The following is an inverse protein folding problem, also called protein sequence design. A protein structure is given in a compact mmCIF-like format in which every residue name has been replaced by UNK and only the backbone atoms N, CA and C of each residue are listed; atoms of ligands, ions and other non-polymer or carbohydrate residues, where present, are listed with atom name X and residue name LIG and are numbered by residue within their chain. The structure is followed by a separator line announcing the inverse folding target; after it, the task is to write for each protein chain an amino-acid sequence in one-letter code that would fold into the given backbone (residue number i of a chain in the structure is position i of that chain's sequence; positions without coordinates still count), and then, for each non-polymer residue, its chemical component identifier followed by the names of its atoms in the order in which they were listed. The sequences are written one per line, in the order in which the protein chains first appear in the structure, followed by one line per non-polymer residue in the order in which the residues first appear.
data_IF_764485282549
#
_entry.id   IF_764485282549
#
_cell.length_a   1.000
_cell.length_b   1.000
_cell.length_c   1.000
_cell.angle_alpha   90.00
_cell.angle_beta   90.00
_cell.angle_gamma   90.00
#
_symmetry.space_group_name_H-M   'P 1'
#
loop_
_entity.id
_entity.type
_entity.pdbx_description
1 polymer ?
#
# COMPACT_ATOMS: atom_id res chain seq x y z
N UNK A 1 0.86 -14.69 9.41
CA UNK A 1 -0.37 -13.83 10.59
C UNK A 1 -1.32 -14.18 10.67
N UNK A 2 -1.91 -15.70 11.01
CA UNK A 2 -2.71 -16.26 10.85
C UNK A 2 -3.97 -15.45 11.33
N UNK A 3 -4.18 -14.54 12.16
CA UNK A 3 -5.24 -13.70 12.65
C UNK A 3 -5.51 -12.78 11.34
N UNK A 4 -4.82 -12.13 10.80
CA UNK A 4 -5.11 -11.51 9.51
C UNK A 4 -5.26 -12.25 8.35
N UNK A 5 -5.04 -13.49 8.30
CA UNK A 5 -5.61 -14.41 6.94
C UNK A 5 -7.02 -15.13 7.25
N UNK A 6 -7.48 -14.79 9.08
CA UNK A 6 -8.28 -15.63 9.46
C UNK A 6 -9.80 -14.04 8.86
N UNK A 7 -8.93 -12.99 8.83
CA UNK A 7 -9.73 -11.86 8.63
C UNK A 7 -10.52 -11.95 6.97
N UNK A 8 -9.00 -12.33 6.67
CA UNK A 8 -10.21 -12.55 5.09
C UNK A 8 -10.81 -13.37 4.33
N UNK A 9 -11.07 -14.61 5.73
CA UNK A 9 -12.03 -15.72 5.16
C UNK A 9 -13.31 -15.21 5.90
N UNK A 10 -13.51 -13.89 6.42
CA UNK A 10 -15.09 -13.01 6.48
C UNK A 10 -15.15 -13.20 7.82
N UNK A 11 -16.14 -12.22 8.42
CA UNK A 11 -16.51 -11.64 9.46
C UNK A 11 -17.30 -13.03 10.02
N UNK A 12 -18.38 -14.02 9.14
CA UNK A 12 -18.68 -15.19 9.62
C UNK A 12 -17.62 -16.21 10.57
N UNK A 13 -16.72 -16.54 9.56
CA UNK A 13 -15.77 -17.44 9.98
C UNK A 13 -14.81 -16.93 11.11
N UNK A 14 -14.13 -15.81 11.56
CA UNK A 14 -13.54 -15.22 12.05
C UNK A 14 -14.10 -15.38 13.49
N UNK A 15 -15.44 -14.81 13.34
CA UNK A 15 -16.46 -15.25 14.58
C UNK A 15 -16.48 -16.61 15.29
N UNK A 16 -16.37 -17.24 14.19
CA UNK A 16 -17.06 -18.85 14.90
C UNK A 16 -15.73 -19.83 15.30
N UNK A 17 -14.48 -19.31 14.82
CA UNK A 17 -13.10 -19.72 15.21
C UNK A 17 -12.71 -19.21 16.46
N UNK A 18 -13.73 -18.22 17.52
CA UNK A 18 -13.83 -17.35 18.45
C UNK A 18 -12.45 -16.00 18.53
N UNK A 19 -12.55 -15.62 17.41
CA UNK A 19 -11.83 -14.09 17.12
C UNK A 19 -12.57 -13.21 17.25
N UNK A 20 -12.44 -12.14 18.13
CA UNK A 20 -13.46 -11.21 17.80
C UNK A 20 -13.06 -9.95 17.42
N UNK A 21 -13.57 -10.17 15.69
CA UNK A 21 -13.36 -9.59 14.76
C UNK A 21 -13.42 -7.84 14.57
N UNK A 22 -14.84 -7.41 15.26
CA UNK A 22 -14.94 -6.06 15.76
C UNK A 22 -13.73 -5.51 16.82
N UNK A 23 -12.74 -6.13 17.91
CA UNK A 23 -12.36 -5.73 18.47
C UNK A 23 -10.25 -5.30 17.79
N UNK A 24 -10.33 -6.54 17.07
CA UNK A 24 -9.13 -6.61 15.80
C UNK A 24 -9.22 -5.38 15.02
N UNK A 25 -10.28 -5.42 14.07
CA UNK A 25 -10.48 -4.69 13.40
C UNK A 25 -10.59 -3.21 13.95
N UNK A 26 -11.12 -2.66 15.08
CA UNK A 26 -10.86 -1.43 15.30
C UNK A 26 -9.02 -1.20 15.72
N UNK A 27 -8.93 -2.23 16.50
CA UNK A 27 -7.37 -2.27 17.15
C UNK A 27 -5.95 -1.65 15.91
N UNK A 28 -6.54 -2.52 15.04
CA UNK A 28 -6.00 -2.29 13.59
C UNK A 28 -5.94 -1.31 12.81
N UNK A 29 -7.34 -0.44 12.80
CA UNK A 29 -7.57 1.03 12.59
C UNK A 29 -6.62 1.96 13.15
N UNK A 30 -7.09 1.82 14.39
CA UNK A 30 -5.83 2.90 15.76
C UNK A 30 -4.56 2.74 14.95
N UNK A 31 -3.79 1.22 14.82
CA UNK A 31 -2.43 1.33 14.49
C UNK A 31 -2.48 2.09 13.31
N UNK A 32 -2.96 1.58 12.36
CA UNK A 32 -2.60 2.32 11.00
C UNK A 32 -3.16 3.74 10.97
N UNK A 33 -4.14 4.72 11.74
CA UNK A 33 -4.33 5.42 11.86
C UNK A 33 -3.55 6.75 12.06
N UNK A 34 -2.55 6.34 13.48
CA UNK A 34 -1.39 6.46 13.94
C UNK A 34 -0.30 6.37 13.03
N UNK A 35 0.02 5.52 12.61
CA UNK A 35 1.50 5.22 11.77
C UNK A 35 1.30 6.36 10.52
N UNK A 36 0.11 6.20 9.90
CA UNK A 36 -0.30 7.22 8.34
C UNK A 36 -0.16 8.99 8.77
N UNK A 37 -0.99 8.90 10.23
CA UNK A 37 -1.40 10.74 10.18
C UNK A 37 0.66 10.80 10.58
N UNK A 38 1.13 10.04 11.42
CA UNK A 38 2.72 10.42 12.54
C UNK A 38 3.70 10.50 10.75
N UNK A 39 3.73 9.62 9.42
CA UNK A 39 4.30 9.58 8.41
C UNK A 39 3.84 11.21 7.60
N UNK A 40 2.65 10.94 7.83
CA UNK A 40 1.70 12.61 6.31
C UNK A 40 2.27 13.74 7.58
N UNK A 41 2.08 13.69 8.89
CA UNK A 41 2.35 14.56 9.63
C UNK A 41 4.28 15.08 9.04
N UNK A 42 5.06 14.31 8.74
CA UNK A 42 6.51 14.40 8.82
C UNK A 42 6.81 14.52 7.25
N UNK A 43 6.26 14.13 6.87
CA UNK A 43 6.49 14.15 4.99
C UNK A 43 5.67 14.45 3.91
N UNK A 44 4.33 14.98 4.41
CA UNK A 44 3.51 15.14 3.46
C UNK A 44 2.42 14.05 3.25
N UNK A 45 1.08 14.19 2.43
CA UNK A 45 0.20 13.44 2.12
C UNK A 45 1.37 12.83 0.61
N UNK A 46 0.62 11.18 0.59
CA UNK A 46 1.44 10.90 -0.73
C UNK A 46 0.61 9.70 -0.55
N UNK A 47 -0.50 9.90 -1.97
CA UNK A 47 -2.13 9.56 -1.78
C UNK A 47 -1.85 7.75 -2.73
N UNK A 48 -1.06 8.19 -3.43
CA UNK A 48 -0.83 6.82 -4.62
C UNK A 48 0.03 5.65 -4.20
N UNK A 49 1.08 5.96 -3.25
CA UNK A 49 1.70 5.45 -2.54
C UNK A 49 1.56 3.96 -2.17
N UNK A 50 0.26 3.50 -1.40
CA UNK A 50 0.09 2.33 -0.68
C UNK A 50 -0.77 1.90 -1.93
N UNK A 51 -1.15 2.52 -3.30
CA UNK A 51 -2.18 1.50 -4.12
C UNK A 51 -0.98 1.09 -4.93
N UNK A 52 -0.01 1.73 -5.48
CA UNK A 52 1.12 1.14 -6.46
C UNK A 52 1.74 0.56 -5.71
N UNK A 53 2.74 0.53 -4.82
CA UNK A 53 3.26 -1.06 -4.34
C UNK A 53 2.38 -2.17 -3.57
N UNK A 54 1.09 -1.90 -3.41
CA UNK A 54 0.75 -2.73 -3.23
C UNK A 54 0.39 -3.83 -3.94
N UNK A 55 -0.42 -3.10 -5.11
CA UNK A 55 -0.88 -3.57 -6.78
C UNK A 55 0.71 -4.69 -7.22
N UNK A 56 1.60 -3.38 -7.41
CA UNK A 56 3.07 -3.88 -7.77
C UNK A 56 3.49 -5.60 -6.76
N UNK A 57 3.07 -5.30 -5.61
CA UNK A 57 3.81 -6.22 -4.55
C UNK A 57 3.04 -7.97 -5.24
N UNK A 58 1.56 -7.34 -5.49
CA UNK A 58 0.89 -8.59 -5.67
C UNK A 58 1.40 -9.21 -6.94
N UNK A 59 1.68 -8.23 -8.33
CA UNK A 59 1.83 -8.63 -9.77
C UNK A 59 3.39 -9.57 -9.27
N UNK A 60 4.07 -8.87 -8.69
CA UNK A 60 5.34 -9.78 -8.32
C UNK A 60 5.33 -10.61 -7.43
N UNK A 61 4.86 -11.10 -6.45
CA UNK A 61 5.09 -11.81 -5.73
C UNK A 61 3.95 -13.17 -6.22
N UNK A 62 2.90 -12.93 -6.60
CA UNK A 62 1.85 -13.62 -7.11
C UNK A 62 0.96 -14.65 -6.49
N UNK A 63 1.63 -14.31 -5.06
CA UNK A 63 0.85 -15.39 -3.86
C UNK A 63 -0.40 -14.15 -3.19
N UNK A 64 -1.45 -14.32 -2.32
CA UNK A 64 -2.10 -14.12 -1.46
C UNK A 64 -1.48 -14.15 -0.38
N UNK A 65 -0.52 -14.59 0.34
CA UNK A 65 -0.13 -14.69 1.36
C UNK A 65 0.54 -13.14 1.93
N UNK A 66 -0.16 -12.86 3.14
CA UNK A 66 0.19 -11.54 3.65
C UNK A 66 1.63 -11.31 4.12
N UNK A 67 2.38 -12.60 4.83
CA UNK A 67 3.43 -12.18 4.97
C UNK A 67 4.43 -12.08 4.05
N UNK A 68 4.63 -12.67 2.49
CA UNK A 68 4.94 -12.10 1.97
C UNK A 68 4.51 -10.93 0.85
N UNK A 69 3.64 -10.49 0.40
CA UNK A 69 2.66 -9.37 0.57
C UNK A 69 3.51 -7.89 0.96
N UNK A 70 3.34 -8.38 2.68
CA UNK A 70 3.76 -7.27 3.44
C UNK A 70 5.20 -6.61 3.26
N UNK A 71 6.21 -7.76 3.25
CA UNK A 71 7.48 -7.48 3.38
C UNK A 71 7.84 -6.92 1.61
N UNK A 72 7.39 -7.77 0.33
CA UNK A 72 7.10 -6.85 -0.56
C UNK A 72 6.99 -5.65 -0.93
N UNK A 73 5.46 -5.13 -0.33
CA UNK A 73 4.95 -3.89 -0.05
C UNK A 73 5.95 -2.69 0.73
N UNK A 74 6.83 -3.23 1.64
CA UNK A 74 7.54 -2.06 2.77
C UNK A 74 8.93 -2.22 1.33
N UNK A 75 9.48 -3.46 0.94
CA UNK A 75 10.90 -3.39 -0.05
C UNK A 75 10.23 -2.57 -1.12
N UNK A 76 9.11 -2.44 -2.05
CA UNK A 76 8.72 -1.69 -2.94
C UNK A 76 8.84 -0.13 -2.28
N UNK A 77 7.74 -0.02 -1.51
CA UNK A 77 7.86 1.48 -0.82
C UNK A 77 8.95 2.38 -0.78
N UNK A 78 9.90 1.33 -0.03
CA UNK A 78 11.21 1.87 0.33
C UNK A 78 11.84 2.27 -1.49
N UNK A 79 11.84 1.43 -2.05
CA UNK A 79 12.84 1.75 -3.22
C UNK A 79 12.09 2.74 -4.04
N UNK A 80 10.59 3.25 -4.21
CA UNK A 80 9.84 3.76 -5.23
C UNK A 80 10.02 5.31 -4.30
N UNK A 81 10.16 5.33 -2.90
CA UNK A 81 10.86 6.94 -2.16
C UNK A 81 11.69 6.88 -2.47
N UNK A 82 12.84 5.88 -2.43
CA UNK A 82 14.46 6.30 -2.68
C UNK A 82 14.26 6.98 -4.18
N UNK A 83 13.45 6.34 -5.26
CA UNK A 83 13.92 6.89 -6.87
C UNK A 83 13.10 7.93 -6.84
N UNK A 84 11.71 8.23 -6.35
CA UNK A 84 11.61 9.80 -6.15
C UNK A 84 12.31 10.72 -6.07
N UNK A 85 13.01 10.49 -4.72
CA UNK A 85 13.95 11.61 -4.42
C UNK A 85 14.85 11.90 -5.10
N UNK A 86 15.54 10.90 -5.81
CA UNK A 86 16.71 11.19 -6.03
C UNK A 86 16.77 11.89 -7.69
N UNK A 87 15.39 11.32 -8.17
CA UNK A 87 15.26 11.92 -9.64
C UNK A 87 14.31 13.63 -9.29
N UNK A 88 13.68 13.66 -8.14
CA UNK A 88 13.92 15.34 -8.13
C UNK A 88 14.90 16.31 -7.79
N UNK A 89 15.93 15.49 -7.22
CA UNK A 89 17.27 16.23 -6.49
C UNK A 89 18.18 16.41 -7.90
N UNK A 90 17.97 15.15 -8.77
CA UNK A 90 19.02 15.28 -9.66
C UNK A 90 18.59 15.79 -11.14
N UNK A 91 16.82 15.68 -11.62
CA UNK A 91 16.56 15.91 -12.60
C UNK A 91 15.86 17.65 -12.26
N UNK A 92 15.04 17.58 -11.11
CA UNK A 92 14.35 19.16 -10.61
C UNK A 92 14.86 19.96 -9.94
N UNK A 93 16.24 19.83 -9.92
CA UNK A 93 16.86 20.40 -9.56
C UNK A 93 16.36 20.73 -7.82
N UNK A 94 15.62 19.74 -6.83
CA UNK A 94 14.85 20.01 -5.86
C UNK A 94 13.70 20.99 -5.96
N UNK A 95 13.19 21.35 -7.06
CA UNK A 95 11.69 22.20 -7.49
C UNK A 95 10.71 21.63 -7.03
N UNK A 96 10.71 20.56 -7.31
CA UNK A 96 9.51 19.73 -6.95
C UNK A 96 9.41 19.05 -6.08
N UNK A 97 8.02 18.59 -5.35
CA UNK A 97 7.71 17.70 -4.12
C UNK A 97 7.89 16.35 -4.84
N UNK A 98 8.58 15.68 -3.98
CA UNK A 98 8.57 13.98 -4.42
C UNK A 98 7.31 13.22 -4.57
N UNK A 99 6.18 13.80 -3.38
CA UNK A 99 4.55 13.49 -3.58
C UNK A 99 4.39 13.67 -4.85
N UNK A 100 4.34 14.25 -6.21
CA UNK A 100 3.79 14.75 -6.97
C UNK A 100 4.42 14.05 -8.03
N UNK A 101 5.94 13.31 -7.79
CA UNK A 101 5.65 12.60 -9.18
C UNK A 101 5.36 11.41 -8.90
N UNK A 102 4.92 11.03 -7.38
CA UNK A 102 5.09 9.59 -6.95
C UNK A 102 3.21 9.29 -7.60
N UNK A 103 2.33 10.46 -6.84
CA UNK A 103 1.18 10.61 -7.60
C UNK A 103 0.39 10.62 -9.00
N UNK A 104 1.43 11.41 -9.96
CA UNK A 104 1.77 10.56 -11.04
C UNK A 104 1.74 9.86 -11.82
N UNK A 105 2.97 8.96 -11.38
CA UNK A 105 3.29 7.63 -12.18
C UNK A 105 2.08 6.86 -11.53
N UNK A 106 1.47 7.01 -9.98
CA UNK A 106 0.73 6.03 -9.22
C UNK A 106 -0.46 6.39 -9.98
N UNK A 107 -1.24 7.29 -9.95
CA UNK A 107 -2.31 7.43 -10.99
C UNK A 107 -2.38 7.13 -12.50
N UNK A 108 -1.46 7.32 -13.17
CA UNK A 108 -1.21 6.64 -14.76
C UNK A 108 -0.75 4.74 -14.42
N UNK A 109 -0.45 4.83 -13.62
CA UNK A 109 -0.23 3.39 -13.44
C UNK A 109 -1.95 2.57 -12.90
N UNK A 110 -2.35 2.99 -12.28
CA UNK A 110 -3.68 2.57 -11.54
C UNK A 110 -4.67 2.93 -12.91
N UNK A 111 -4.35 3.84 -13.80
CA UNK A 111 -5.49 3.85 -14.76
C UNK A 111 -5.24 2.83 -15.72
N UNK A 112 -3.99 2.63 -16.36
CA UNK A 112 -3.32 1.36 -16.70
C UNK A 112 -4.19 0.23 -16.44
N UNK A 113 -3.90 -0.06 -14.84
CA UNK A 113 -4.35 -1.54 -14.72
C UNK A 113 -5.20 -1.84 -14.53
N UNK A 114 -6.44 -0.74 -14.29
CA UNK A 114 -8.09 -0.40 -14.67
C UNK A 114 -8.73 -0.77 -16.15
N UNK A 115 -7.58 -0.23 -16.98
CA UNK A 115 -7.67 -0.32 -18.48
C UNK A 115 -7.54 -1.69 -19.03
N UNK A 116 -6.79 -2.24 -18.18
CA UNK A 116 -5.56 -3.55 -18.89
C UNK A 116 -6.88 -4.56 -18.30
N UNK A 117 -7.48 -4.35 -16.98
CA UNK A 117 -8.59 -5.47 -16.21
C UNK A 117 -9.68 -5.46 -16.81
N UNK A 118 -10.23 -4.32 -17.42
CA UNK A 118 -11.56 -4.25 -18.30
C UNK A 118 -11.51 -4.53 -19.58
N UNK A 119 -10.19 -5.02 -19.97
CA UNK A 119 -10.16 -5.64 -21.65
C UNK A 119 -10.00 -7.16 -20.94
N UNK A 120 -9.88 -7.67 -19.84
CA UNK A 120 -8.95 -8.86 -19.53
C UNK A 120 -10.59 -10.18 -19.19
N UNK A 121 -11.97 -9.03 -18.98
CA UNK A 121 -13.34 -9.85 -19.11
C UNK A 121 -13.69 -9.49 -20.03
#
# INVERSE_FOLDING_TARGET
MPYLDVLLLGRAEAINLGISYEKLTRILLVIVSVLVSVSTALVGPITFLGLLTVNLAHELMKTYEHKYILIATICLSWISLFSAQWVVENVFEATTEMSILIDLIGGSYFIYLLVRRRNAQ
#
